data_IF_847021889635
#
_entry.id   IF_847021889635
#
_cell.length_a   1.000
_cell.length_b   1.000
_cell.length_c   1.000
_cell.angle_alpha   90.00
_cell.angle_beta   90.00
_cell.angle_gamma   90.00
#
_symmetry.space_group_name_H-M   'P 1'
#
loop_
_entity.id
_entity.type
_entity.pdbx_description
1 polymer ?
#
# COMPACT_ATOMS: atom_id res chain seq x y z
N UNK A 1 -7.06 5.48 -7.45
CA UNK A 1 -6.30 5.19 -5.54
C UNK A 1 -4.94 4.75 -6.08
N UNK A 2 -4.03 5.18 -5.42
CA UNK A 2 -2.41 4.87 -5.58
C UNK A 2 -1.84 3.91 -4.11
N UNK A 3 -1.71 2.94 -4.71
CA UNK A 3 -1.17 2.07 -4.03
C UNK A 3 0.78 2.37 -3.74
N UNK A 4 0.89 2.31 -2.32
CA UNK A 4 2.22 2.92 -2.17
C UNK A 4 2.85 2.13 -0.80
N UNK A 5 3.92 1.94 -0.83
CA UNK A 5 4.44 0.70 0.00
C UNK A 5 5.60 1.91 0.74
N UNK A 6 6.02 2.70 0.06
CA UNK A 6 6.90 3.85 0.87
C UNK A 6 7.10 5.03 0.06
N UNK A 7 7.13 6.45 1.27
CA UNK A 7 6.95 7.56 0.64
C UNK A 7 7.91 7.69 -0.80
N UNK A 8 9.13 7.57 -1.01
CA UNK A 8 9.77 7.90 -1.94
C UNK A 8 9.32 7.50 -3.23
N UNK A 9 8.65 6.07 -3.21
CA UNK A 9 7.54 5.89 -4.91
C UNK A 9 6.81 6.41 -5.01
N UNK A 10 6.32 7.61 -4.16
CA UNK A 10 4.82 8.02 -4.16
C UNK A 10 5.25 9.53 -4.70
N UNK A 11 6.63 9.76 -4.74
CA UNK A 11 6.91 11.74 -4.56
C UNK A 11 6.82 11.72 -5.53
N UNK A 12 7.05 10.89 -7.04
CA UNK A 12 6.53 11.55 -8.30
C UNK A 12 5.11 11.27 -8.92
N UNK A 13 4.77 9.71 -8.81
CA UNK A 13 3.93 9.42 -9.08
C UNK A 13 2.54 10.32 -8.81
N UNK A 14 2.35 10.76 -7.60
CA UNK A 14 1.01 11.11 -6.75
C UNK A 14 0.73 12.68 -7.57
N UNK A 15 1.75 13.37 -6.80
CA UNK A 15 1.98 14.97 -7.98
C UNK A 15 1.44 15.16 -8.94
N UNK A 16 2.17 14.31 -9.80
CA UNK A 16 2.17 13.97 -11.05
C UNK A 16 0.22 13.56 -11.72
N UNK A 17 -0.29 12.23 -11.24
CA UNK A 17 -1.57 12.20 -11.18
C UNK A 17 -2.81 13.67 -10.64
N UNK A 18 -2.20 13.75 -9.38
CA UNK A 18 -2.89 15.49 -9.17
C UNK A 18 -3.40 16.23 -10.01
N UNK A 19 -1.94 16.87 -10.40
CA UNK A 19 -1.59 17.74 -11.94
C UNK A 19 -2.61 17.32 -13.38
N UNK A 20 -2.81 15.99 -13.67
CA UNK A 20 -3.27 15.81 -14.46
C UNK A 20 -4.67 15.56 -14.12
N UNK A 21 -5.54 16.32 -13.02
CA UNK A 21 -6.63 16.60 -12.28
C UNK A 21 -7.54 15.08 -12.16
N UNK A 22 -6.31 14.29 -11.70
CA UNK A 22 -7.29 13.07 -11.00
C UNK A 22 -7.51 13.20 -9.50
N UNK A 23 -8.66 13.02 -9.06
CA UNK A 23 -9.12 12.63 -7.12
C UNK A 23 -7.63 11.57 -6.75
N UNK A 24 -6.54 11.50 -6.99
CA UNK A 24 -5.63 10.77 -6.28
C UNK A 24 -5.64 10.38 -4.08
N UNK A 25 -5.84 9.90 -3.71
CA UNK A 25 -6.32 8.94 -2.78
C UNK A 25 -5.07 7.77 -2.63
N UNK A 26 -4.29 7.98 -1.45
CA UNK A 26 -2.79 7.33 -1.37
C UNK A 26 -3.79 6.32 -0.81
N UNK A 27 -3.41 4.75 -0.44
CA UNK A 27 -3.50 3.68 0.22
C UNK A 27 -2.27 2.83 0.78
N UNK A 28 -1.85 2.74 1.52
CA UNK A 28 -0.88 2.75 2.04
C UNK A 28 -1.02 1.02 2.77
N UNK A 29 -0.68 -0.15 2.55
CA UNK A 29 -0.81 -1.55 2.49
C UNK A 29 -0.15 -1.96 3.76
N UNK A 30 1.57 -1.90 3.29
CA UNK A 30 1.74 -1.84 4.75
C UNK A 30 1.91 -3.36 5.39
N UNK A 31 1.61 -4.39 5.05
CA UNK A 31 1.42 -6.03 5.42
C UNK A 31 2.59 -6.68 5.55
N UNK A 32 3.01 -6.48 4.22
CA UNK A 32 4.93 -6.74 3.79
C UNK A 32 5.73 -6.56 3.84
N UNK A 33 5.72 -5.12 4.96
CA UNK A 33 6.94 -4.68 5.73
C UNK A 33 7.59 -5.06 6.88
N UNK A 34 8.40 -5.88 7.03
CA UNK A 34 8.93 -6.06 7.85
C UNK A 34 10.33 -5.78 7.64
N UNK A 35 11.54 -5.81 9.70
CA UNK A 35 10.80 -5.86 10.49
C UNK A 35 9.64 -4.44 10.80
N UNK A 36 8.96 -4.75 12.18
CA UNK A 36 7.89 -3.65 12.60
C UNK A 36 8.21 -2.43 12.78
N UNK A 37 9.35 -2.00 13.11
CA UNK A 37 10.38 -0.63 13.01
C UNK A 37 10.12 0.54 11.61
N UNK A 38 10.43 -0.89 10.52
CA UNK A 38 10.55 -0.60 9.00
C UNK A 38 8.83 0.19 9.07
N UNK A 39 8.19 -0.75 9.31
CA UNK A 39 6.57 -0.37 8.96
C UNK A 39 6.20 1.11 9.34
N UNK A 40 6.82 0.98 10.80
CA UNK A 40 6.22 2.54 11.50
C UNK A 40 7.31 4.01 10.39
N UNK A 41 8.37 3.40 10.11
CA UNK A 41 8.91 4.63 9.69
C UNK A 41 8.29 4.97 8.24
N UNK A 42 8.19 3.61 7.42
CA UNK A 42 7.31 4.17 5.94
C UNK A 42 6.21 4.57 6.31
N UNK A 43 5.41 4.06 7.12
CA UNK A 43 4.10 4.93 7.25
C UNK A 43 3.97 6.30 7.79
N UNK A 44 5.12 6.62 8.67
CA UNK A 44 5.22 8.28 9.09
C UNK A 44 5.60 9.35 8.13
N UNK A 45 6.65 8.36 6.95
CA UNK A 45 7.32 8.84 5.65
C UNK A 45 5.79 9.16 5.05
N UNK A 46 4.89 8.25 4.58
CA UNK A 46 3.88 8.63 3.79
C UNK A 46 2.71 9.70 4.28
N UNK A 47 2.59 9.15 5.58
CA UNK A 47 1.43 10.44 6.22
C UNK A 47 2.11 11.79 6.01
N UNK A 48 3.34 11.94 6.53
CA UNK A 48 4.00 12.98 6.10
C UNK A 48 3.97 13.59 4.82
N UNK A 49 4.57 12.68 3.73
CA UNK A 49 3.85 13.11 2.08
C UNK A 49 2.62 13.45 1.89
N UNK A 50 1.66 13.34 2.08
CA UNK A 50 0.17 13.19 2.25
C UNK A 50 0.04 14.49 2.72
N UNK A 51 0.46 14.82 4.22
CA UNK A 51 0.16 16.47 4.23
C UNK A 51 1.04 17.02 3.27
N UNK A 52 1.80 16.84 3.01
CA UNK A 52 2.96 18.00 2.37
C UNK A 52 2.07 18.23 1.12
N UNK A 53 1.20 17.25 0.04
CA UNK A 53 0.57 17.15 -1.04
C UNK A 53 -0.48 17.14 -0.93
N UNK A 54 -1.38 17.76 0.27
CA UNK A 54 -2.57 18.05 0.50
C UNK A 54 -3.45 17.03 0.08
N UNK A 55 -3.30 15.87 -0.21
CA UNK A 55 -3.84 14.65 -0.12
C UNK A 55 -4.04 13.84 0.50
N UNK A 56 -5.58 12.71 0.67
CA UNK A 56 -5.79 12.00 1.45
C UNK A 56 -4.87 10.90 1.24
N UNK A 57 -4.72 9.85 2.52
CA UNK A 57 -3.92 8.43 2.77
C UNK A 57 -4.88 7.79 3.56
N UNK A 58 -5.27 6.56 2.51
CA UNK A 58 -5.79 5.18 3.69
C UNK A 58 -4.92 4.41 3.92
N UNK A 59 -4.54 4.65 5.04
CA UNK A 59 -3.37 3.42 6.16
C UNK A 59 -4.20 2.41 6.40
N UNK A 60 -4.03 0.95 5.60
CA UNK A 60 -4.82 -0.57 6.49
C UNK A 60 -3.79 -0.81 7.14
N UNK A 61 -4.80 -1.61 8.09
CA UNK A 61 -4.52 -1.92 9.70
C UNK A 61 -2.86 -3.17 9.14
N UNK A 62 -1.84 -2.99 10.35
CA UNK A 62 -0.47 -3.60 10.39
C UNK A 62 -0.80 -5.17 10.56
N UNK A 63 -1.57 -5.64 9.62
CA UNK A 63 -1.62 -7.75 9.58
C UNK A 63 -0.66 -8.49 9.05
N UNK A 64 0.66 -8.40 9.55
CA UNK A 64 1.78 -9.09 8.77
C UNK A 64 1.69 -10.74 8.86
N UNK A 65 1.30 -11.70 9.96
CA UNK A 65 1.28 -12.16 9.82
C UNK A 65 0.05 -13.37 9.14
N UNK A 66 -0.86 -12.24 8.47
CA UNK A 66 -1.57 -12.89 7.47
C UNK A 66 -0.82 -13.00 5.77
N UNK A 67 0.19 -11.64 6.05
CA UNK A 67 1.45 -12.10 4.51
C UNK A 67 2.15 -13.25 4.71
N UNK A 68 2.50 -13.13 5.60
CA UNK A 68 3.33 -14.36 5.99
C UNK A 68 2.26 -15.85 5.68
N UNK A 69 1.47 -16.26 6.52
CA UNK A 69 0.31 -17.15 6.11
C UNK A 69 0.23 -16.88 4.63
N UNK A 70 -0.22 -16.12 3.62
CA UNK A 70 -0.57 -16.16 2.42
C UNK A 70 0.91 -16.41 1.64
N UNK A 71 2.14 -16.18 1.83
CA UNK A 71 3.42 -17.07 1.70
C UNK A 71 3.39 -18.15 1.71
N UNK A 72 3.30 -18.54 2.80
CA UNK A 72 3.60 -20.32 3.17
C UNK A 72 2.73 -21.22 2.43
N UNK A 73 1.40 -20.60 1.85
CA UNK A 73 0.83 -21.34 1.49
C UNK A 73 0.87 -21.14 -0.24
N UNK A 74 1.47 -20.25 -0.13
CA UNK A 74 2.26 -20.09 -2.07
C UNK A 74 3.20 -20.87 -2.24
N UNK A 75 4.01 -20.57 -1.52
CA UNK A 75 5.53 -21.95 -1.34
C UNK A 75 5.06 -23.19 -1.10
N UNK A 76 4.03 -23.47 -1.19
CA UNK A 76 2.99 -25.04 -1.23
C UNK A 76 2.41 -25.33 -2.68
N UNK A 77 2.05 -24.25 -3.11
CA UNK A 77 1.92 -24.79 -4.50
C UNK A 77 2.45 -24.79 -5.68
N UNK A 78 3.80 -25.31 -5.77
CA UNK A 78 4.74 -24.93 -6.80
C UNK A 78 4.91 -24.70 -7.88
N UNK A 79 4.37 -23.29 -7.84
CA UNK A 79 4.35 -22.35 -9.34
C UNK A 79 3.63 -22.25 -9.98
N UNK A 80 1.96 -23.18 -9.15
CA UNK A 80 0.24 -22.39 -9.58
C UNK A 80 0.35 -20.64 -9.28
N UNK A 81 0.54 -19.91 -9.59
CA UNK A 81 0.80 -18.72 -8.42
C UNK A 81 -0.09 -17.29 -9.36
N UNK A 82 -0.77 -17.43 -10.20
CA UNK A 82 -0.87 -16.09 -10.81
C UNK A 82 -1.82 -15.08 -10.31
N UNK A 83 -2.89 -16.20 -9.45
CA UNK A 83 -4.44 -16.07 -8.29
C UNK A 83 -4.77 -14.98 -7.08
N UNK A 84 -3.13 -14.96 -6.68
CA UNK A 84 -3.20 -15.01 -5.27
C UNK A 84 -2.61 -13.65 -4.19
N UNK A 85 -2.02 -12.74 -5.48
CA UNK A 85 -2.18 -11.47 -5.09
C UNK A 85 -3.26 -10.65 -4.41
N UNK A 86 -3.29 -10.52 -3.31
CA UNK A 86 -4.05 -9.43 -2.28
C UNK A 86 -4.45 -8.48 -2.92
N UNK A 87 -6.04 -8.51 -3.33
CA UNK A 87 -6.33 -7.10 -3.90
C UNK A 87 -6.74 -5.98 -2.49
N UNK A 88 -6.67 -5.18 -2.82
CA UNK A 88 -7.57 -4.14 -1.55
C UNK A 88 -9.47 -4.43 -1.73
N UNK A 89 -9.64 -3.94 -0.56
CA UNK A 89 -11.35 -4.77 -0.51
C UNK A 89 -11.78 -3.75 -1.07
N UNK A 90 -13.00 -4.14 -1.54
CA UNK A 90 -13.91 -3.97 -2.75
C UNK A 90 -14.60 -2.91 -2.54
N UNK A 91 -14.58 -2.50 -1.10
CA UNK A 91 -15.24 -1.24 -0.30
C UNK A 91 -14.70 0.07 -0.23
N UNK A 92 -13.36 -0.12 -0.89
CA UNK A 92 -12.45 1.25 -1.08
C UNK A 92 -12.85 1.31 -2.86
N UNK A 93 -13.56 0.78 -3.19
CA UNK A 93 -13.66 1.23 -4.68
C UNK A 93 -15.11 1.55 -5.35
N UNK A 94 -15.96 2.20 -4.26
CA UNK A 94 -17.12 2.89 -5.01
C UNK A 94 -16.46 4.03 -4.16
N UNK A 95 -15.82 4.89 -6.16
CA UNK A 95 -16.44 6.70 -5.57
C UNK A 95 -17.11 6.55 -6.83
#
# INVERSE_FOLDING_TARGET
MLHICCAPDATIPWPALAEEGYDVTGYFYGHNIHPVEEYIQRRVAVERLASLLFCPVVIEEYNPEEWFRKGALLAQSKGKLCAIMPKPPAKLWKI
#
